data_IF_448627315318
#
_entry.id   IF_448627315318
#
_cell.length_a   1.000
_cell.length_b   1.000
_cell.length_c   1.000
_cell.angle_alpha   90.00
_cell.angle_beta   90.00
_cell.angle_gamma   90.00
#
_symmetry.space_group_name_H-M   'P 1'
#
loop_
_entity.id
_entity.type
_entity.pdbx_description
1 polymer ?
#
# COMPACT_ATOMS: atom_id res chain seq x y z
N UNK A 1 6.15 11.31 -0.17
CA UNK A 1 5.33 11.41 0.40
C UNK A 1 4.80 11.37 1.49
N UNK A 2 4.71 12.38 2.48
CA UNK A 2 4.55 12.03 4.06
C UNK A 2 3.20 11.37 4.10
N UNK A 3 3.36 10.63 5.42
CA UNK A 3 2.18 9.85 6.37
C UNK A 3 1.44 10.92 6.77
N UNK A 4 2.16 11.96 6.20
CA UNK A 4 1.63 13.49 7.00
C UNK A 4 -0.02 13.76 5.47
N UNK A 5 -0.34 13.41 4.75
CA UNK A 5 -1.30 13.51 4.18
C UNK A 5 -2.56 12.50 4.54
N UNK A 6 -2.69 11.45 5.31
CA UNK A 6 -3.05 10.44 5.80
C UNK A 6 -3.30 10.53 7.27
N UNK A 7 -3.44 11.78 7.75
CA UNK A 7 -3.69 11.97 9.22
C UNK A 7 -5.46 11.79 9.80
N UNK A 8 -5.52 12.08 10.99
CA UNK A 8 -7.10 12.04 11.49
C UNK A 8 -7.96 12.92 10.77
N UNK A 9 -7.73 13.75 10.19
CA UNK A 9 -8.98 14.30 9.46
C UNK A 9 -9.49 13.84 7.96
N UNK A 10 -7.84 13.56 6.95
CA UNK A 10 -8.19 12.73 6.19
C UNK A 10 -8.71 10.99 6.23
N UNK A 11 -8.74 10.20 7.11
CA UNK A 11 -9.35 9.47 7.69
C UNK A 11 -11.65 9.64 7.81
N UNK A 12 -11.23 10.90 8.28
CA UNK A 12 -12.91 11.13 8.63
C UNK A 12 -13.78 11.68 7.62
N UNK A 13 -12.48 11.86 6.52
CA UNK A 13 -13.29 12.49 5.21
C UNK A 13 -13.08 11.06 4.91
N UNK A 14 -12.24 10.09 4.38
CA UNK A 14 -12.47 9.02 4.09
C UNK A 14 -13.64 8.06 4.64
N UNK A 15 -14.26 7.79 5.82
CA UNK A 15 -15.21 7.59 6.23
C UNK A 15 -16.60 8.14 5.94
N UNK A 16 -15.92 9.46 5.79
CA UNK A 16 -17.64 10.35 5.54
C UNK A 16 -17.67 9.41 4.04
N UNK A 17 -16.79 9.59 3.35
CA UNK A 17 -17.30 9.24 1.63
C UNK A 17 -17.81 7.66 1.29
N UNK A 18 -17.24 6.73 2.44
CA UNK A 18 -17.16 5.50 2.64
C UNK A 18 -18.98 5.42 2.80
N UNK A 19 -19.42 6.32 3.52
CA UNK A 19 -20.69 6.22 3.97
C UNK A 19 -21.49 6.28 3.01
N UNK A 20 -21.56 7.70 2.56
CA UNK A 20 -21.74 8.15 1.42
C UNK A 20 -22.21 7.39 0.52
N UNK A 21 -20.99 6.41 -0.16
CA UNK A 21 -21.53 5.14 -1.35
C UNK A 21 -21.99 4.09 -0.74
N UNK A 22 -21.96 3.55 0.32
CA UNK A 22 -22.61 2.34 1.14
C UNK A 22 -24.27 2.95 1.31
N UNK A 23 -24.55 4.10 1.43
CA UNK A 23 -25.95 4.26 1.49
C UNK A 23 -26.78 4.56 0.20
N UNK A 24 -26.07 4.45 -0.90
CA UNK A 24 -26.39 4.18 -2.31
C UNK A 24 -26.44 2.39 -2.62
N UNK A 25 -25.62 1.81 -2.14
CA UNK A 25 -25.31 0.39 -2.76
C UNK A 25 -25.38 -0.43 -1.44
N UNK A 26 -25.92 -2.11 -1.98
CA UNK A 26 -25.34 -2.80 -1.15
C UNK A 26 -24.23 -3.42 -0.68
N UNK A 27 -22.61 -3.05 -1.30
CA UNK A 27 -21.46 -3.06 -1.29
C UNK A 27 -20.85 -2.46 -0.11
N UNK A 28 -20.52 -3.12 0.94
CA UNK A 28 -19.42 -2.71 2.00
C UNK A 28 -18.32 -2.52 1.79
N UNK A 29 -17.67 -1.25 1.90
CA UNK A 29 -16.62 -0.87 1.64
C UNK A 29 -15.13 -0.69 2.64
N UNK A 30 -14.73 -1.41 3.17
CA UNK A 30 -13.02 -1.51 3.79
C UNK A 30 -12.37 -0.47 3.19
N UNK A 31 -11.60 0.30 3.45
CA UNK A 31 -10.82 1.19 3.26
C UNK A 31 -9.08 1.09 3.93
N UNK A 32 -8.00 0.16 4.08
CA UNK A 32 -7.02 0.13 4.56
C UNK A 32 -5.85 0.32 3.84
N UNK A 33 -4.97 1.50 4.51
CA UNK A 33 -3.98 2.49 3.76
C UNK A 33 -2.87 1.85 5.25
N UNK A 34 -2.09 1.09 4.19
CA UNK A 34 -0.85 1.06 4.96
C UNK A 34 0.68 1.38 5.17
N UNK A 35 1.65 1.68 5.66
CA UNK A 35 2.85 2.34 5.81
C UNK A 35 3.51 1.52 4.74
N UNK A 36 3.61 0.10 4.86
CA UNK A 36 4.54 -0.70 3.78
C UNK A 36 3.62 -2.20 4.17
N UNK A 37 3.57 -2.72 3.07
CA UNK A 37 3.15 -4.54 3.40
C UNK A 37 4.31 -5.56 3.15
N UNK A 38 5.69 -5.02 2.54
CA UNK A 38 6.34 -5.84 2.60
C UNK A 38 7.28 -5.72 3.72
N UNK A 39 8.24 -7.11 3.53
CA UNK A 39 9.61 -6.91 4.66
C UNK A 39 10.78 -6.59 3.61
N UNK A 40 11.28 -5.56 4.20
CA UNK A 40 12.40 -5.10 2.74
C UNK A 40 13.85 -5.27 3.88
N UNK A 41 13.88 -5.99 4.63
CA UNK A 41 15.13 -6.18 5.36
C UNK A 41 16.50 -6.54 4.01
N UNK A 42 16.38 -7.17 3.07
CA UNK A 42 16.98 -7.64 1.92
C UNK A 42 17.36 -6.55 1.52
N UNK A 43 16.46 -5.17 1.10
CA UNK A 43 17.04 -4.12 0.38
C UNK A 43 17.75 -3.50 1.50
N UNK A 44 18.03 -3.16 2.87
CA UNK A 44 18.47 -2.66 3.29
C UNK A 44 19.67 -3.24 3.49
N UNK A 45 19.89 -4.40 4.01
CA UNK A 45 21.48 -5.32 3.89
C UNK A 45 22.31 -5.08 2.34
N UNK A 46 21.22 -5.16 1.27
CA UNK A 46 22.14 -4.45 -0.16
C UNK A 46 22.26 -3.30 -0.07
N UNK A 47 22.00 -2.57 0.27
CA UNK A 47 22.28 -0.64 0.76
C UNK A 47 23.85 -0.83 1.28
N UNK A 48 23.82 -1.75 2.87
CA UNK A 48 24.78 -1.64 3.46
C UNK A 48 26.28 -2.07 3.08
N UNK A 49 26.05 -3.41 1.91
CA UNK A 49 26.92 -4.43 1.34
C UNK A 49 27.22 -3.33 0.11
N UNK A 50 26.69 -2.36 -0.74
CA UNK A 50 26.96 -1.31 -1.87
C UNK A 50 27.86 -0.45 -1.13
N UNK A 51 27.42 0.30 0.20
CA UNK A 51 28.21 1.73 0.78
C UNK A 51 29.22 0.55 1.44
N UNK A 52 29.74 -0.61 1.72
CA UNK A 52 31.05 -0.88 2.43
C UNK A 52 31.63 -1.14 1.65
N UNK A 53 31.17 -1.82 0.40
CA UNK A 53 32.44 -1.77 -0.79
C UNK A 53 32.91 -0.06 -1.72
N UNK A 54 31.44 0.34 -1.96
CA UNK A 54 32.14 1.74 -2.42
C UNK A 54 33.31 2.33 -1.26
N UNK A 55 32.86 2.01 -0.71
CA UNK A 55 34.22 2.67 0.82
C UNK A 55 35.35 2.01 0.95
N UNK A 56 35.24 0.71 0.57
CA UNK A 56 36.48 0.26 0.40
C UNK A 56 37.31 0.71 -0.81
N UNK A 57 36.34 0.44 -2.22
CA UNK A 57 37.25 0.51 -3.05
C UNK A 57 38.00 2.34 -3.07
N UNK A 58 36.87 3.05 -2.06
CA UNK A 58 37.56 4.71 -1.95
C UNK A 58 38.82 4.56 -0.97
N UNK A 59 39.30 3.64 0.30
CA UNK A 59 39.94 3.46 0.95
C UNK A 59 41.37 2.68 -0.13
N UNK A 60 41.23 2.01 -1.06
CA UNK A 60 42.05 1.27 -1.74
C UNK A 60 42.92 2.10 -3.07
N UNK A 61 41.85 2.90 -3.74
CA UNK A 61 42.40 3.90 -4.52
C UNK A 61 42.44 4.66 -4.72
N UNK A 62 42.14 5.86 -3.35
CA UNK A 62 42.42 7.31 -2.98
C UNK A 62 43.76 7.53 -2.64
N UNK A 63 44.44 8.40 -2.66
CA UNK A 63 45.58 8.59 -2.14
C UNK A 63 45.77 9.26 -0.55
N UNK A 64 45.25 8.20 0.31
CA UNK A 64 45.32 8.75 1.67
C UNK A 64 45.79 7.91 2.17
N UNK A 65 46.91 8.01 2.82
CA UNK A 65 47.85 7.02 4.18
C UNK A 65 46.63 6.49 5.17
N UNK A 66 46.61 5.41 4.42
CA UNK A 66 45.02 4.85 5.87
C UNK A 66 45.97 3.64 6.69
N UNK A 67 45.95 3.75 7.93
CA UNK A 67 46.47 2.24 8.66
C UNK A 67 45.23 1.01 8.66
N UNK A 68 46.26 0.65 7.70
CA UNK A 68 45.73 -1.00 7.47
C UNK A 68 44.75 -2.01 8.78
N UNK A 69 44.99 -1.69 9.90
CA UNK A 69 44.27 -2.17 10.91
C UNK A 69 42.95 -1.76 11.02
N UNK A 70 42.58 -0.76 10.55
CA UNK A 70 41.26 0.18 10.84
C UNK A 70 40.48 -0.16 9.71
N UNK A 71 40.98 -0.42 8.65
CA UNK A 71 39.99 -1.19 7.39
C UNK A 71 39.42 -1.65 7.48
N UNK A 72 38.90 -2.78 8.28
CA UNK A 72 37.65 -3.71 8.69
C UNK A 72 36.69 -3.06 9.38
N UNK A 73 37.38 -2.28 10.37
CA UNK A 73 36.19 -1.36 11.19
C UNK A 73 35.29 -0.29 10.28
N UNK A 74 36.28 0.01 9.99
CA UNK A 74 35.39 0.92 8.59
C UNK A 74 34.84 0.77 8.34
N UNK A 75 34.99 -0.77 7.13
CA UNK A 75 33.90 -1.45 6.45
C UNK A 75 32.68 -1.77 7.37
N UNK A 76 33.02 -2.24 8.57
CA UNK A 76 31.62 -2.48 9.11
C UNK A 76 30.73 -1.27 9.17
N UNK A 77 31.33 -0.05 9.94
CA UNK A 77 30.88 1.31 10.47
C UNK A 77 29.93 1.54 8.79
N UNK A 78 30.66 1.75 7.42
CA UNK A 78 29.97 2.12 6.79
C UNK A 78 28.75 0.81 5.98
N UNK A 79 29.06 -0.21 6.53
CA UNK A 79 28.01 -1.48 6.18
C UNK A 79 26.62 -0.74 7.03
N UNK A 80 27.26 -0.34 8.77
CA UNK A 80 25.81 0.06 9.24
C UNK A 80 25.11 1.22 8.77
N UNK A 81 26.07 2.16 8.47
CA UNK A 81 24.90 3.25 7.86
C UNK A 81 24.49 2.92 7.07
N UNK A 82 25.14 2.46 5.55
CA UNK A 82 24.08 2.13 4.45
C UNK A 82 23.01 1.25 4.74
N UNK A 83 22.60 0.44 6.00
CA UNK A 83 21.57 -0.11 6.14
C UNK A 83 20.89 1.04 7.26
N UNK A 84 20.99 1.52 7.89
CA UNK A 84 20.27 2.99 8.23
C UNK A 84 20.15 3.26 7.45
N UNK A 85 20.27 4.47 7.12
CA UNK A 85 20.05 5.02 6.08
C UNK A 85 19.12 4.61 4.83
N UNK A 86 19.02 3.47 4.72
CA UNK A 86 17.89 2.92 3.33
C UNK A 86 16.73 2.63 4.34
N UNK A 87 17.07 1.96 5.61
CA UNK A 87 15.99 1.52 6.65
C UNK A 87 15.48 3.30 7.16
N UNK A 88 15.93 4.19 6.79
CA UNK A 88 15.17 6.10 7.00
C UNK A 88 14.42 6.25 5.44
N UNK A 89 15.16 5.80 4.54
CA UNK A 89 15.23 5.87 3.21
C UNK A 89 13.54 5.45 2.46
N UNK A 90 12.36 5.67 2.06
CA UNK A 90 11.41 4.98 1.35
C UNK A 90 12.03 4.42 0.15
N UNK A 91 12.71 6.04 -0.79
CA UNK A 91 12.50 5.78 -2.15
C UNK A 91 13.89 5.00 -2.24
N UNK A 92 15.09 5.07 -1.26
CA UNK A 92 16.22 3.92 -1.81
C UNK A 92 15.44 2.70 -2.00
N UNK A 93 14.91 1.71 -0.91
CA UNK A 93 14.06 1.03 -0.59
C UNK A 93 13.41 0.73 -2.06
N UNK A 94 12.98 1.46 -2.84
CA UNK A 94 11.95 1.23 -3.70
C UNK A 94 12.87 1.08 -5.00
N UNK A 95 14.03 1.43 -4.99
CA UNK A 95 15.12 1.80 -5.78
C UNK A 95 16.18 0.25 -5.96
N UNK A 96 16.00 -0.09 -4.68
CA UNK A 96 17.24 -1.58 -4.46
C UNK A 96 15.76 -2.71 -4.39
N UNK A 97 14.26 -2.43 -4.93
CA UNK A 97 13.54 -3.52 -5.07
C UNK A 97 13.08 -3.56 -6.14
N UNK A 98 12.76 -5.01 -6.47
CA UNK A 98 12.41 -5.01 -8.06
C UNK A 98 10.78 -4.49 -7.96
N UNK A 99 9.97 -3.94 -9.08
CA UNK A 99 8.79 -3.71 -8.83
C UNK A 99 7.55 -5.11 -8.91
N UNK A 100 8.17 -6.41 -9.22
CA UNK A 100 7.20 -7.77 -9.37
C UNK A 100 7.04 -8.15 -7.62
N UNK A 101 8.57 -7.71 -6.87
CA UNK A 101 8.24 -7.96 -5.75
C UNK A 101 7.35 -7.41 -4.81
N UNK A 102 7.10 -6.01 -4.70
CA UNK A 102 6.69 -4.82 -4.57
C UNK A 102 4.58 -5.70 -4.49
N UNK A 103 4.96 -5.73 -6.12
CA UNK A 103 3.33 -6.05 -6.37
C UNK A 103 2.87 -7.23 -5.89
N UNK A 104 3.52 -7.99 -5.64
CA UNK A 104 3.47 -9.33 -4.54
C UNK A 104 2.96 -9.42 -3.20
N UNK A 105 4.10 -8.31 -2.77
CA UNK A 105 3.75 -8.05 -1.35
C UNK A 105 2.47 -7.50 -0.87
N UNK A 106 1.99 -6.36 -1.91
CA UNK A 106 0.99 -5.57 -1.70
C UNK A 106 -0.54 -6.71 -2.24
N UNK A 107 -0.22 -7.50 -2.92
CA UNK A 107 -1.68 -8.37 -3.11
C UNK A 107 -1.51 -9.47 -2.06
N UNK A 108 -0.03 -9.84 -1.50
CA UNK A 108 -0.40 -11.12 -0.52
C UNK A 108 -0.85 -10.04 0.78
N UNK A 109 -0.64 -8.72 1.25
CA UNK A 109 -1.31 -8.11 2.61
C UNK A 109 -2.68 -7.80 2.14
N UNK A 110 -2.60 -7.48 1.19
CA UNK A 110 -4.21 -7.24 0.66
C UNK A 110 -5.09 -8.53 0.80
N UNK A 111 -5.03 -9.59 0.36
CA UNK A 111 -5.74 -10.88 0.61
C UNK A 111 -5.66 -11.23 2.27
N UNK A 112 -4.31 -10.89 2.80
CA UNK A 112 -4.24 -11.43 3.84
C UNK A 112 -5.43 -10.40 5.18
N UNK A 113 -5.21 -9.18 4.57
CA UNK A 113 -6.39 -8.31 5.37
C UNK A 113 -7.63 -8.32 4.97
N UNK A 114 -8.17 -8.93 3.79
CA UNK A 114 -9.39 -9.30 3.94
C UNK A 114 -9.87 -10.42 4.20
N UNK A 115 -9.38 -11.76 4.50
CA UNK A 115 -9.85 -12.54 5.50
C UNK A 115 -9.91 -11.96 6.91
N UNK A 116 -8.64 -11.29 7.54
CA UNK A 116 -8.57 -10.86 8.85
C UNK A 116 -9.58 -9.80 9.08
N UNK A 117 -9.81 -8.81 8.03
CA UNK A 117 -11.25 -8.12 8.59
C UNK A 117 -12.70 -8.35 8.35
N UNK A 118 -12.71 -9.84 8.08
CA UNK A 118 -13.48 -10.39 7.98
C UNK A 118 -14.65 -10.49 7.23
N UNK A 119 -14.07 -9.66 5.96
CA UNK A 119 -14.83 -9.23 4.71
C UNK A 119 -15.37 -10.03 3.85
N UNK A 120 -14.25 -10.99 3.83
CA UNK A 120 -15.20 -12.28 3.24
C UNK A 120 -16.28 -13.21 3.95
N UNK A 121 -16.46 -12.66 4.94
CA UNK A 121 -18.01 -13.17 6.09
C UNK A 121 -18.81 -12.46 6.06
N UNK A 122 -19.39 -11.68 4.96
CA UNK A 122 -20.74 -10.90 4.95
C UNK A 122 -21.57 -11.81 5.07
N UNK A 123 -22.80 -11.71 4.94
CA UNK A 123 -23.71 -12.63 4.45
C UNK A 123 -24.00 -12.56 3.10
N UNK A 124 -24.17 -11.58 2.66
CA UNK A 124 -24.67 -11.38 1.22
C UNK A 124 -23.05 -11.34 0.20
N UNK A 125 -22.27 -12.00 0.92
CA UNK A 125 -21.05 -11.85 0.17
C UNK A 125 -20.39 -10.38 -0.83
N UNK A 126 -21.13 -9.37 -0.31
CA UNK A 126 -21.01 -8.07 -0.56
C UNK A 126 -19.80 -7.28 -0.61
N UNK A 127 -19.20 -7.70 0.12
CA UNK A 127 -17.49 -7.04 0.84
C UNK A 127 -16.47 -6.61 -0.43
N UNK A 128 -16.47 -5.15 0.07
CA UNK A 128 -15.08 -4.62 -0.89
C UNK A 128 -13.94 -3.97 -0.43
N UNK A 129 -12.81 -4.57 -0.26
CA UNK A 129 -11.79 -3.92 -0.26
C UNK A 129 -11.07 -3.47 -0.89
N UNK A 130 -10.55 -1.73 -0.33
CA UNK A 130 -9.45 -1.13 -1.16
C UNK A 130 -8.07 -0.98 -0.06
N UNK A 131 -7.09 -1.67 -0.30
CA UNK A 131 -6.26 -1.78 0.21
C UNK A 131 -5.10 -0.83 -0.79
N UNK A 132 -4.57 0.06 0.32
CA UNK A 132 -3.33 1.12 -0.10
C UNK A 132 -2.32 1.03 0.78
N UNK A 133 -1.23 0.92 0.06
CA UNK A 133 0.43 0.70 0.70
C UNK A 133 1.26 1.73 0.34
N UNK A 134 1.36 2.81 1.12
CA UNK A 134 2.28 3.91 0.82
C UNK A 134 3.63 3.80 0.07
N UNK A 135 4.69 3.06 0.89
CA UNK A 135 6.16 2.78 0.66
C UNK A 135 5.97 2.23 -1.07
N UNK A 136 5.47 1.26 -0.65
CA UNK A 136 5.30 0.71 -2.42
C UNK A 136 4.53 1.20 -3.73
N UNK A 137 3.69 2.24 -3.55
CA UNK A 137 2.88 3.17 -4.12
C UNK A 137 2.23 2.08 -5.12
N UNK A 138 1.08 1.48 -3.94
CA UNK A 138 0.26 0.35 -5.20
C UNK A 138 -0.81 0.43 -4.07
N UNK A 139 -2.01 0.41 -4.90
CA UNK A 139 -3.65 -0.35 -4.81
C UNK A 139 -3.65 -0.95 -5.32
N UNK A 140 -4.43 -2.12 -4.41
CA UNK A 140 -5.29 -3.44 -4.34
C UNK A 140 -6.49 -3.16 -4.38
N UNK A 141 -7.61 -3.73 -5.17
CA UNK A 141 -8.99 -3.80 -4.84
C UNK A 141 -9.38 -5.04 -5.07
N UNK A 142 -9.97 -5.75 -4.30
CA UNK A 142 -10.71 -6.88 -3.88
C UNK A 142 -11.75 -6.78 -3.41
N UNK A 143 -12.67 -7.49 -4.31
CA UNK A 143 -14.34 -7.47 -3.68
C UNK A 143 -14.63 -9.52 -3.99
N UNK A 144 -15.61 -9.73 -3.14
CA UNK A 144 -16.16 -11.22 -2.91
C UNK A 144 -17.21 -11.57 -3.70
N UNK A 145 -17.68 -12.46 -3.73
CA UNK A 145 -18.04 -13.31 -4.63
C UNK A 145 -19.36 -12.82 -5.19
N UNK A 146 -20.42 -12.13 -4.41
CA UNK A 146 -21.21 -11.41 -4.81
C UNK A 146 -21.27 -10.15 -5.70
N UNK A 147 -20.16 -9.19 -5.60
CA UNK A 147 -19.78 -8.47 -5.90
C UNK A 147 -19.48 -8.65 -7.60
N UNK A 148 -18.66 -9.32 -7.63
CA UNK A 148 -17.48 -9.90 -8.59
C UNK A 148 -18.87 -10.38 -9.62
N UNK A 149 -20.11 -11.19 -9.06
CA UNK A 149 -21.14 -12.13 -10.39
C UNK A 149 -21.66 -10.82 -10.82
N UNK A 150 -22.21 -9.63 -9.74
CA UNK A 150 -23.34 -8.32 -10.11
C UNK A 150 -22.72 -7.41 -11.57
N UNK A 151 -21.15 -7.40 -11.33
CA UNK A 151 -20.26 -6.33 -11.85
C UNK A 151 -19.87 -6.89 -13.56
N UNK A 152 -20.08 -6.04 -14.72
CA UNK A 152 -19.72 -6.65 -15.61
C UNK A 152 -18.14 -6.54 -15.78
N UNK A 153 -17.38 -7.06 -15.90
CA UNK A 153 -16.18 -7.86 -16.14
C UNK A 153 -15.01 -6.37 -16.06
N UNK A 154 -15.67 -5.82 -17.19
CA UNK A 154 -14.90 -4.60 -18.54
C UNK A 154 -15.39 -3.40 -17.43
N UNK A 155 -16.45 -2.88 -16.92
CA UNK A 155 -16.46 -1.45 -15.85
C UNK A 155 -15.82 -1.63 -14.36
N UNK A 156 -15.43 -3.01 -14.11
CA UNK A 156 -14.83 -3.63 -13.03
C UNK A 156 -13.22 -3.34 -13.02
N UNK A 157 -12.65 -4.01 -14.72
CA UNK A 157 -11.63 -3.98 -14.54
C UNK A 157 -10.55 -2.11 -15.06
N UNK A 158 -11.63 -1.42 -15.60
CA UNK A 158 -11.80 -0.31 -15.54
C UNK A 158 -11.40 0.69 -14.25
N UNK A 159 -12.37 0.45 -13.26
CA UNK A 159 -12.18 1.28 -11.99
C UNK A 159 -10.75 0.47 -11.51
N UNK A 160 -10.74 -0.85 -11.21
CA UNK A 160 -9.14 -1.36 -10.65
C UNK A 160 -8.30 -0.33 -11.37
N UNK A 161 -7.92 -0.22 -12.61
CA UNK A 161 -6.70 0.31 -13.33
C UNK A 161 -6.75 1.56 -13.14
N UNK A 162 -8.19 2.59 -12.71
CA UNK A 162 -7.98 4.21 -12.25
C UNK A 162 -7.35 3.72 -11.08
N UNK A 163 -7.92 3.14 -10.02
CA UNK A 163 -7.61 3.15 -8.63
C UNK A 163 -5.84 2.74 -8.32
N UNK A 164 -5.31 1.44 -9.82
CA UNK A 164 -3.66 1.47 -9.26
C UNK A 164 -2.98 2.44 -9.82
N UNK A 165 -4.04 3.04 -10.82
CA UNK A 165 -3.12 5.16 -10.81
C UNK A 165 -2.91 5.63 -10.05
N UNK A 166 -3.96 6.10 -8.94
CA UNK A 166 -4.20 6.77 -7.43
C UNK A 166 -2.98 5.85 -7.28
N UNK A 167 -3.21 4.59 -6.44
CA UNK A 167 -2.03 4.39 -5.57
C UNK A 167 -0.82 4.53 -6.62
N UNK A 168 -0.12 4.97 -7.38
CA UNK A 168 1.42 5.49 -8.11
C UNK A 168 0.97 6.35 -7.51
N UNK A 169 0.72 7.49 -7.48
CA UNK A 169 0.57 8.76 -6.92
C UNK A 169 -0.14 8.88 -5.75
N UNK A 170 -0.69 9.04 -4.29
CA UNK A 170 -1.37 8.15 -3.65
C UNK A 170 -1.63 9.92 -3.06
N UNK A 171 -2.65 10.50 -3.67
CA UNK A 171 -3.23 12.06 -2.93
C UNK A 171 -4.47 11.67 -2.65
N UNK A 172 -5.06 12.45 -1.85
CA UNK A 172 -6.38 12.04 -0.95
C UNK A 172 -7.52 12.73 -1.59
N UNK A 173 -7.23 13.51 -2.58
CA UNK A 173 -8.18 14.18 -3.44
C UNK A 173 -8.53 13.02 -4.77
N UNK A 174 -7.29 12.62 -5.05
CA UNK A 174 -7.24 11.38 -6.28
C UNK A 174 -7.95 10.55 -5.61
N UNK A 175 -7.76 10.37 -4.51
CA UNK A 175 -8.11 9.07 -3.95
C UNK A 175 -9.85 9.31 -3.10
N UNK A 176 -9.92 9.78 -3.10
CA UNK A 176 -11.73 10.53 -2.57
C UNK A 176 -12.75 10.12 -4.32
N UNK A 177 -12.03 10.89 -5.03
CA UNK A 177 -12.56 10.87 -6.73
C UNK A 177 -12.82 9.34 -7.31
N UNK A 178 -11.41 8.72 -7.24
CA UNK A 178 -11.84 7.64 -7.66
C UNK A 178 -12.80 6.34 -7.09
N UNK A 179 -12.91 6.84 -5.29
CA UNK A 179 -13.87 6.05 -4.63
C UNK A 179 -15.15 6.13 -4.98
N UNK A 180 -15.26 7.87 -5.11
CA UNK A 180 -16.78 7.84 -5.86
C UNK A 180 -17.45 7.48 -7.07
N UNK A 181 -16.58 7.82 -8.29
CA UNK A 181 -16.69 6.59 -9.28
C UNK A 181 -16.72 5.10 -9.12
N UNK A 182 -16.04 4.73 -8.11
CA UNK A 182 -16.30 2.96 -8.27
C UNK A 182 -18.02 2.90 -7.16
N UNK A 183 -17.91 4.14 -6.32
CA UNK A 183 -19.03 3.87 -5.68
C UNK A 183 -20.36 4.38 -6.19
N UNK A 184 -20.45 5.32 -7.49
CA UNK A 184 -21.48 5.42 -8.95
C UNK A 184 -21.31 3.92 -9.24
N UNK A 185 -20.57 2.92 -9.73
CA UNK A 185 -20.29 2.32 -10.43
C UNK A 185 -21.28 1.15 -9.65
N UNK A 186 -20.94 1.11 -8.31
CA UNK A 186 -21.27 0.26 -7.75
C UNK A 186 -23.14 0.31 -7.05
N UNK A 187 -23.52 1.15 -7.19
CA UNK A 187 -24.43 1.80 -7.01
C UNK A 187 -25.62 1.35 -8.60
N UNK A 188 -25.04 1.49 -9.40
CA UNK A 188 -25.42 1.22 -11.07
C UNK A 188 -25.93 -0.15 -10.64
N UNK A 189 -24.58 -1.20 -9.85
CA UNK A 189 -25.13 -2.85 -10.28
C UNK A 189 -25.68 -3.31 -9.66
N UNK A 190 -25.46 -2.46 -8.23
CA UNK A 190 -25.80 -3.62 -6.72
C UNK A 190 -26.44 -2.34 -6.36
N UNK A 191 -27.83 -1.45 -6.41
CA UNK A 191 -28.05 -0.49 -5.91
C UNK A 191 -28.85 -1.14 -4.72
N UNK A 192 -28.59 -0.07 -3.39
CA UNK A 192 -29.06 -0.06 -2.07
C UNK A 192 -30.74 -0.73 -1.95
N UNK A 193 -30.72 -1.62 -1.40
CA UNK A 193 -32.35 -2.12 -1.34
C UNK A 193 -32.89 -2.15 0.22
N UNK A 194 -31.97 -1.75 1.06
CA UNK A 194 -32.24 -1.54 2.37
C UNK A 194 -32.41 -2.75 3.47
N UNK A 195 -32.51 -3.72 2.63
CA UNK A 195 -32.27 -5.10 3.13
C UNK A 195 -30.64 -5.80 4.04
N UNK A 196 -29.46 -5.00 3.56
CA UNK A 196 -28.36 -4.99 3.87
C UNK A 196 -28.15 -4.53 5.09
N UNK A 197 -27.17 -5.62 5.85
CA UNK A 197 -27.41 -4.61 7.18
C UNK A 197 -25.86 -4.42 7.01
N UNK A 198 -25.35 -2.71 7.92
CA UNK A 198 -24.03 -2.55 7.68
C UNK A 198 -23.22 -3.74 8.44
N UNK A 199 -22.48 -4.93 8.08
CA UNK A 199 -21.87 -5.75 8.91
C UNK A 199 -20.09 -5.12 9.31
N UNK A 200 -20.03 -4.27 8.34
CA UNK A 200 -18.56 -3.81 8.14
C UNK A 200 -17.87 -2.47 9.09
N UNK A 201 -17.21 -1.90 9.33
CA UNK A 201 -17.15 -0.75 9.58
C UNK A 201 -16.46 -0.05 9.00
N UNK A 202 -17.18 1.59 8.81
CA UNK A 202 -16.79 2.59 7.78
C UNK A 202 -15.35 3.65 8.18
N UNK A 203 -14.82 2.91 9.35
CA UNK A 203 -14.08 3.91 9.65
C UNK A 203 -12.61 2.89 9.07
N UNK A 204 -11.73 4.12 8.33
CA UNK A 204 -10.87 3.37 7.50
C UNK A 204 -9.61 3.07 8.44
N UNK A 205 -8.97 1.95 8.02
CA UNK A 205 -7.69 1.75 9.09
C UNK A 205 -6.54 1.98 8.38
N UNK A 206 -5.55 2.95 9.51
CA UNK A 206 -4.39 3.12 9.00
C UNK A 206 -3.59 2.70 9.95
N UNK A 207 -2.49 1.72 8.87
CA UNK A 207 -1.52 1.08 9.61
C UNK A 207 -0.41 1.62 9.21
N UNK A 208 0.44 3.14 9.88
CA UNK A 208 1.36 4.01 9.66
C UNK A 208 2.50 3.85 10.66
#
# INVERSE_FOLDING_TARGET
>A
MSRAQFDQPACDTLAQCVKEIEQSTDAELVIVVRARSGNYRHADYLSGVLIAFAGLLGLLFLPFEFHQYWVPIDVAVLFVIGVFLCSRGSAIRRLLTTGKFRDEAVRAGAAAMFYEAGIANTEAEMGVLIYLSLLERRLELIADRGVLKAMPSLEWNQSLAELKEVGRKPELQALLKALRELGALLAKHLPATGENPNELPDMPRFEL
#
